data_IF_432777468324
#
_entry.id   IF_432777468324
#
_cell.length_a   1.000
_cell.length_b   1.000
_cell.length_c   1.000
_cell.angle_alpha   90.00
_cell.angle_beta   90.00
_cell.angle_gamma   90.00
#
_symmetry.space_group_name_H-M   'P 1'
#
loop_
_entity.id
_entity.type
_entity.pdbx_description
1 polymer ?
#
# COMPACT_ATOMS: atom_id res chain seq x y z
N UNK A 1 -50.04 -37.80 49.32
CA UNK A 1 -48.95 -38.48 49.37
C UNK A 1 -47.97 -37.68 49.01
N UNK A 2 -47.10 -37.19 49.83
CA UNK A 2 -45.22 -37.10 49.58
C UNK A 2 -44.54 -37.84 49.14
N UNK A 3 -43.73 -37.43 48.15
CA UNK A 3 -43.21 -38.35 47.26
C UNK A 3 -41.79 -37.75 47.79
N UNK A 4 -41.04 -38.96 48.87
CA UNK A 4 -39.77 -38.65 49.07
C UNK A 4 -38.29 -38.42 47.79
N UNK A 5 -38.19 -37.39 47.62
CA UNK A 5 -36.81 -36.77 47.01
C UNK A 5 -35.91 -37.17 47.57
N UNK A 6 -34.97 -38.24 46.09
CA UNK A 6 -33.46 -38.93 46.80
C UNK A 6 -32.74 -37.76 47.00
N UNK A 7 -32.02 -37.57 48.11
CA UNK A 7 -31.05 -36.57 48.32
C UNK A 7 -30.05 -37.04 47.15
N UNK A 8 -29.59 -37.67 47.08
CA UNK A 8 -28.81 -38.21 46.46
C UNK A 8 -28.71 -37.90 45.06
N UNK A 9 -29.99 -37.81 43.91
CA UNK A 9 -30.33 -38.02 42.93
C UNK A 9 -30.11 -36.44 42.52
N UNK A 10 -30.99 -35.59 43.73
CA UNK A 10 -30.98 -33.91 43.40
C UNK A 10 -29.22 -33.28 43.23
N UNK A 11 -28.39 -34.28 44.52
CA UNK A 11 -26.66 -33.81 44.43
C UNK A 11 -26.22 -33.54 43.27
N UNK A 12 -26.49 -35.07 42.34
CA UNK A 12 -26.09 -35.47 41.02
C UNK A 12 -26.71 -34.70 39.96
N UNK A 13 -27.76 -34.50 39.93
CA UNK A 13 -28.49 -33.29 38.85
C UNK A 13 -27.66 -31.68 39.01
N UNK A 14 -27.40 -31.50 40.75
CA UNK A 14 -26.57 -30.37 40.12
C UNK A 14 -25.29 -30.00 39.86
N UNK A 15 -24.69 -31.26 40.27
CA UNK A 15 -23.46 -30.94 39.86
C UNK A 15 -23.17 -31.41 38.13
N UNK A 16 -24.39 -31.69 37.40
CA UNK A 16 -24.51 -31.88 35.74
C UNK A 16 -24.56 -30.39 35.23
N UNK A 17 -25.28 -29.88 36.10
CA UNK A 17 -26.07 -28.70 35.41
C UNK A 17 -24.49 -27.55 36.22
N UNK A 18 -23.85 -27.68 37.19
CA UNK A 18 -22.89 -27.06 37.35
C UNK A 18 -21.07 -27.10 36.21
N UNK A 19 -21.26 -28.71 35.69
CA UNK A 19 -20.72 -28.77 34.78
C UNK A 19 -20.91 -28.07 33.28
N UNK A 20 -21.94 -28.33 32.95
CA UNK A 20 -22.51 -27.80 31.90
C UNK A 20 -22.23 -26.23 31.81
N UNK A 21 -22.67 -25.61 32.71
CA UNK A 21 -22.27 -23.85 32.98
C UNK A 21 -21.23 -23.43 33.04
N UNK A 22 -20.32 -24.42 33.50
CA UNK A 22 -18.68 -24.16 33.15
C UNK A 22 -18.31 -24.84 31.85
N UNK A 23 -18.43 -25.63 31.58
CA UNK A 23 -18.43 -25.62 29.83
C UNK A 23 -18.74 -24.78 29.22
N UNK A 24 -20.05 -24.13 29.28
CA UNK A 24 -20.38 -23.21 28.36
C UNK A 24 -19.66 -21.94 28.63
N UNK A 25 -19.49 -21.30 29.75
CA UNK A 25 -18.07 -20.18 30.30
C UNK A 25 -17.01 -20.57 29.19
N UNK A 26 -16.53 -21.60 29.39
CA UNK A 26 -15.40 -22.08 28.64
C UNK A 26 -15.31 -21.68 27.05
N UNK A 27 -16.50 -21.76 26.79
CA UNK A 27 -17.05 -21.72 25.15
C UNK A 27 -17.26 -20.39 24.48
N UNK A 28 -17.09 -19.72 25.72
CA UNK A 28 -17.40 -18.02 25.25
C UNK A 28 -16.06 -17.49 25.36
N UNK A 29 -15.88 -17.82 24.01
CA UNK A 29 -15.02 -17.50 23.18
C UNK A 29 -15.23 -16.07 22.85
N UNK A 30 -14.42 -15.12 23.33
CA UNK A 30 -14.63 -13.55 22.93
C UNK A 30 -14.42 -14.03 21.59
N UNK A 31 -15.32 -13.72 20.53
CA UNK A 31 -15.69 -13.10 19.25
C UNK A 31 -14.35 -11.66 19.14
N UNK A 32 -13.59 -11.91 18.90
CA UNK A 32 -12.65 -10.68 18.84
C UNK A 32 -13.28 -10.53 17.90
N UNK A 33 -14.51 -9.09 16.95
CA UNK A 33 -14.73 -8.74 16.81
C UNK A 33 -13.22 -8.45 15.57
N UNK A 34 -13.49 -8.26 14.04
CA UNK A 34 -12.69 -7.87 13.36
C UNK A 34 -12.66 -6.46 13.73
N UNK A 35 -11.59 -6.15 14.21
CA UNK A 35 -11.70 -4.23 14.52
C UNK A 35 -11.45 -3.54 13.01
N UNK A 36 -12.51 -2.50 12.67
CA UNK A 36 -12.62 -2.32 11.23
C UNK A 36 -11.21 -1.52 11.32
N UNK A 37 -10.66 -0.98 10.02
CA UNK A 37 -9.54 -0.35 10.21
C UNK A 37 -10.22 1.15 10.23
N UNK A 38 -11.66 1.54 10.44
CA UNK A 38 -12.02 3.04 11.00
C UNK A 38 -12.21 2.80 12.14
N UNK A 39 -11.75 1.95 12.98
CA UNK A 39 -11.72 2.05 14.50
C UNK A 39 -13.61 2.25 15.09
N UNK A 40 -13.46 2.58 15.62
CA UNK A 40 -14.85 2.91 16.28
C UNK A 40 -15.92 3.75 15.16
N UNK A 41 -15.11 4.38 14.58
CA UNK A 41 -16.18 5.21 13.56
C UNK A 41 -17.38 4.76 13.36
N UNK A 42 -18.42 4.90 13.25
CA UNK A 42 -19.46 4.51 12.64
C UNK A 42 -19.31 4.49 10.99
N UNK A 43 -20.02 3.10 10.11
CA UNK A 43 -20.17 3.67 9.06
C UNK A 43 -20.44 4.52 8.18
N UNK A 44 -21.43 4.81 8.56
CA UNK A 44 -22.44 6.32 8.15
C UNK A 44 -21.53 7.89 8.19
N UNK A 45 -20.31 7.57 9.16
CA UNK A 45 -19.95 8.94 9.09
C UNK A 45 -19.19 8.88 8.29
N UNK A 46 -18.30 10.03 7.73
CA UNK A 46 -17.59 10.30 6.79
C UNK A 46 -16.14 10.18 7.38
N UNK A 47 -15.45 9.61 6.52
CA UNK A 47 -14.32 9.02 6.90
C UNK A 47 -13.03 10.67 6.90
N UNK A 48 -11.97 10.20 7.72
CA UNK A 48 -11.52 11.13 7.91
C UNK A 48 -10.29 11.25 6.88
N UNK A 49 -10.07 12.55 6.48
CA UNK A 49 -9.29 12.91 5.10
C UNK A 49 -7.70 12.90 5.77
N UNK A 50 -7.37 11.49 4.84
CA UNK A 50 -6.00 11.37 5.26
C UNK A 50 -4.86 12.38 4.81
N UNK A 51 -4.18 12.56 5.59
CA UNK A 51 -2.86 13.40 5.83
C UNK A 51 -2.18 13.77 4.53
N UNK A 52 -2.09 15.06 3.94
CA UNK A 52 -1.30 14.82 2.58
C UNK A 52 0.23 14.61 3.27
N UNK A 53 0.85 14.17 3.14
CA UNK A 53 2.58 13.28 2.78
C UNK A 53 3.16 14.85 1.69
N UNK A 54 4.19 15.19 2.72
CA UNK A 54 4.70 15.80 1.48
C UNK A 54 5.84 15.15 0.90
N UNK A 55 6.14 15.36 -0.71
CA UNK A 55 7.01 14.83 -1.50
C UNK A 55 8.32 15.33 -1.27
N UNK A 56 9.74 14.47 -0.94
CA UNK A 56 10.96 14.94 -0.89
C UNK A 56 11.32 15.18 -2.20
N UNK A 57 12.24 16.35 -1.87
CA UNK A 57 12.87 17.13 -2.71
C UNK A 57 14.82 17.12 -2.51
N UNK A 58 15.12 16.16 -3.40
CA UNK A 58 16.34 15.45 -3.31
C UNK A 58 17.52 15.79 -4.99
N UNK A 59 18.60 16.80 -3.77
CA UNK A 59 19.10 17.06 -4.72
C UNK A 59 20.31 15.54 -5.14
N UNK A 60 21.00 15.58 -6.40
CA UNK A 60 21.43 14.83 -6.65
C UNK A 60 20.44 13.30 -7.01
N UNK A 61 19.28 13.25 -6.95
CA UNK A 61 18.42 12.06 -7.07
C UNK A 61 18.01 11.19 -5.94
N UNK A 62 17.60 10.22 -5.86
CA UNK A 62 17.07 9.40 -4.19
C UNK A 62 17.77 8.05 -5.53
N UNK A 63 19.17 7.51 -4.47
CA UNK A 63 19.70 5.90 -4.54
C UNK A 63 18.92 4.82 -4.90
N UNK A 64 19.15 3.91 -5.70
CA UNK A 64 18.52 2.35 -6.21
C UNK A 64 18.44 1.51 -4.82
N UNK A 65 17.76 0.99 -4.81
CA UNK A 65 17.73 -0.44 -3.64
C UNK A 65 18.22 -1.37 -4.92
N UNK A 66 18.31 -1.59 -6.04
CA UNK A 66 18.78 -2.34 -6.66
C UNK A 66 18.83 -2.08 -8.13
N UNK A 67 19.63 -3.01 -8.61
CA UNK A 67 20.34 -2.19 -9.70
C UNK A 67 19.43 -2.03 -11.17
N UNK A 68 18.72 -3.04 -11.55
CA UNK A 68 17.11 -2.64 -11.87
C UNK A 68 16.38 -1.85 -11.98
N UNK A 69 16.29 -1.27 -10.60
CA UNK A 69 14.93 -0.23 -9.87
C UNK A 69 14.97 1.10 -10.77
N UNK A 70 13.78 1.18 -11.57
CA UNK A 70 13.29 2.73 -12.02
C UNK A 70 13.69 3.73 -11.49
N UNK A 71 14.58 4.68 -11.68
CA UNK A 71 14.95 5.89 -10.61
C UNK A 71 13.59 6.87 -10.27
N UNK A 72 13.92 6.77 -8.69
CA UNK A 72 13.12 7.25 -8.20
C UNK A 72 12.81 8.83 -8.73
N UNK A 73 11.38 9.04 -8.49
CA UNK A 73 11.29 11.14 -8.86
C UNK A 73 11.74 11.53 -7.55
N UNK A 74 12.62 12.33 -7.48
CA UNK A 74 13.62 13.65 -6.67
C UNK A 74 13.10 14.55 -6.27
N UNK A 75 11.82 15.00 -6.88
CA UNK A 75 10.90 16.15 -6.71
C UNK A 75 9.19 16.09 -6.65
N UNK A 76 8.51 17.07 -6.78
CA UNK A 76 7.09 16.81 -6.89
C UNK A 76 6.53 16.71 -8.65
N UNK A 77 5.94 16.42 -8.46
CA UNK A 77 4.95 16.14 -9.60
C UNK A 77 3.49 16.50 -9.60
N UNK A 78 3.38 17.12 -8.94
CA UNK A 78 1.71 17.80 -8.89
C UNK A 78 1.42 18.49 -9.89
N UNK A 79 1.86 19.62 -10.54
CA UNK A 79 2.55 19.82 -11.93
C UNK A 79 2.39 19.49 -13.20
N UNK A 80 2.52 18.06 -13.44
CA UNK A 80 3.05 17.47 -14.44
C UNK A 80 1.68 16.70 -14.94
N UNK A 81 1.24 16.66 -15.81
CA UNK A 81 -0.05 15.66 -16.31
C UNK A 81 0.81 14.87 -17.55
N UNK A 82 0.43 13.59 -17.20
CA UNK A 82 0.93 12.74 -18.53
C UNK A 82 -1.09 12.36 -18.90
N UNK A 83 -1.31 12.56 -20.68
CA UNK A 83 -2.33 12.50 -21.10
C UNK A 83 -2.17 11.67 -22.16
N UNK A 84 -3.06 11.28 -23.01
CA UNK A 84 -2.63 10.73 -24.50
C UNK A 84 -2.51 11.97 -25.51
N UNK A 85 -2.71 13.22 -25.14
CA UNK A 85 -2.27 14.09 -26.12
C UNK A 85 -0.91 14.99 -25.56
N UNK A 86 -0.56 14.87 -24.10
CA UNK A 86 0.84 15.19 -23.84
C UNK A 86 1.63 14.64 -23.08
N UNK A 87 2.86 14.64 -22.50
CA UNK A 87 3.59 14.22 -21.69
C UNK A 87 4.64 15.16 -20.73
N UNK A 88 3.97 16.00 -19.48
CA UNK A 88 4.21 16.71 -18.96
C UNK A 88 5.95 16.66 -18.37
N UNK A 89 6.44 15.77 -18.20
CA UNK A 89 7.59 15.19 -17.93
C UNK A 89 8.69 15.33 -18.92
N UNK A 90 8.71 15.46 -20.37
CA UNK A 90 8.65 15.30 -21.47
C UNK A 90 9.44 16.75 -21.73
N UNK A 91 8.74 17.80 -21.17
CA UNK A 91 8.97 19.02 -20.68
C UNK A 91 10.62 19.11 -20.78
N UNK A 92 11.30 18.62 -19.88
CA UNK A 92 12.43 18.86 -19.55
C UNK A 92 12.95 17.51 -19.55
N UNK A 93 12.84 16.17 -19.47
CA UNK A 93 14.02 15.10 -19.34
C UNK A 93 13.67 14.67 -21.20
N UNK A 94 12.99 15.35 -21.99
CA UNK A 94 13.43 14.76 -23.74
C UNK A 94 14.63 14.98 -23.91
N UNK A 95 14.81 14.35 -25.13
CA UNK A 95 16.29 14.87 -25.90
C UNK A 95 16.41 15.89 -26.05
N UNK A 96 15.56 16.88 -26.75
CA UNK A 96 15.59 18.21 -26.80
C UNK A 96 15.76 19.27 -25.75
N UNK A 97 15.33 18.78 -24.26
CA UNK A 97 15.53 19.81 -23.34
C UNK A 97 16.37 19.25 -22.24
N UNK A 98 16.70 18.29 -21.90
CA UNK A 98 17.16 18.09 -20.71
C UNK A 98 18.28 18.42 -20.24
N UNK A 99 19.18 18.94 -21.57
CA UNK A 99 20.49 20.08 -21.00
C UNK A 99 20.13 21.14 -20.60
N UNK A 100 18.81 21.85 -21.18
CA UNK A 100 18.55 23.21 -21.18
C UNK A 100 17.97 23.19 -19.52
N UNK A 101 17.04 22.51 -19.37
CA UNK A 101 16.42 22.32 -18.27
C UNK A 101 17.34 21.13 -16.89
N UNK A 102 18.44 21.16 -17.40
CA UNK A 102 19.11 20.21 -16.35
C UNK A 102 18.64 19.38 -15.88
N UNK A 103 17.98 18.27 -16.56
CA UNK A 103 17.25 16.88 -16.25
C UNK A 103 18.12 15.56 -16.49
N UNK A 104 17.66 14.71 -16.06
CA UNK A 104 18.38 13.71 -16.76
C UNK A 104 17.73 13.31 -18.17
N UNK A 105 18.20 12.88 -18.81
CA UNK A 105 17.56 12.33 -20.34
C UNK A 105 16.97 11.08 -19.98
N UNK A 106 15.91 11.10 -20.51
CA UNK A 106 15.08 9.88 -20.81
C UNK A 106 15.97 8.42 -21.46
N UNK A 107 16.23 7.51 -20.85
CA UNK A 107 17.02 6.22 -21.17
C UNK A 107 16.69 5.92 -22.67
N UNK A 108 17.33 5.19 -23.49
CA UNK A 108 16.79 5.07 -24.67
C UNK A 108 16.33 3.46 -24.71
N UNK A 109 16.10 2.85 -23.68
CA UNK A 109 15.93 1.73 -23.40
C UNK A 109 13.88 2.08 -23.48
N UNK A 110 13.68 3.71 -23.57
CA UNK A 110 11.95 3.46 -23.28
C UNK A 110 11.84 4.00 -24.73
N UNK A 111 12.83 3.84 -25.85
CA UNK A 111 13.08 4.21 -27.30
C UNK A 111 12.43 2.53 -28.05
N UNK A 112 12.46 1.38 -26.97
CA UNK A 112 12.31 0.36 -27.99
C UNK A 112 10.95 -0.53 -27.32
N UNK A 113 10.63 -0.79 -28.82
CA UNK A 113 9.18 -1.39 -29.06
C UNK A 113 9.08 -2.62 -28.11
N UNK A 114 7.96 -3.14 -27.83
CA UNK A 114 7.99 -4.78 -27.99
C UNK A 114 9.09 -6.05 -28.62
N UNK A 115 9.39 -5.78 -29.97
CA UNK A 115 9.67 -6.31 -31.03
C UNK A 115 11.19 -6.14 -31.16
N UNK A 116 11.90 -5.05 -29.82
CA UNK A 116 13.00 -4.98 -30.07
C UNK A 116 13.49 -3.80 -31.00
N UNK A 117 12.86 -2.97 -31.63
CA UNK A 117 12.78 -2.17 -32.75
C UNK A 117 13.35 -0.68 -31.85
N UNK A 118 13.90 0.21 -32.67
CA UNK A 118 13.91 1.23 -32.07
C UNK A 118 13.37 2.78 -32.68
N UNK A 119 12.46 2.91 -31.76
CA UNK A 119 11.62 3.78 -32.34
C UNK A 119 12.33 5.02 -32.03
N UNK A 120 11.59 6.14 -33.17
CA UNK A 120 11.95 7.49 -33.40
C UNK A 120 11.01 8.45 -32.11
N UNK A 121 10.35 7.50 -31.22
CA UNK A 121 9.23 8.21 -30.03
C UNK A 121 9.92 7.61 -28.47
N UNK A 122 9.20 8.13 -27.95
CA UNK A 122 9.12 6.81 -26.99
C UNK A 122 7.91 6.04 -27.12
N UNK A 123 8.18 4.50 -27.01
CA UNK A 123 7.14 3.65 -26.96
C UNK A 123 6.43 3.35 -26.10
N UNK A 124 5.26 2.94 -27.09
CA UNK A 124 3.87 3.37 -25.88
C UNK A 124 3.58 2.98 -24.66
N UNK A 125 4.46 1.90 -23.86
CA UNK A 125 4.58 0.61 -23.30
C UNK A 125 5.12 2.14 -21.93
N UNK A 126 6.14 2.82 -22.58
CA UNK A 126 6.67 3.74 -21.42
C UNK A 126 6.51 5.26 -20.68
N UNK A 127 5.37 5.17 -22.00
CA UNK A 127 4.58 6.58 -21.94
C UNK A 127 4.38 6.94 -20.68
N UNK A 128 3.45 6.32 -19.90
CA UNK A 128 3.21 6.65 -18.65
C UNK A 128 4.75 6.82 -17.40
N UNK A 129 5.31 7.60 -17.44
CA UNK A 129 6.36 7.55 -16.65
C UNK A 129 5.86 7.04 -15.28
N UNK A 130 5.08 7.61 -15.33
CA UNK A 130 4.51 7.63 -13.05
C UNK A 130 4.06 6.05 -12.68
N UNK A 131 3.99 5.29 -13.81
CA UNK A 131 3.86 4.16 -13.96
C UNK A 131 4.68 3.06 -12.89
N UNK A 132 6.32 3.64 -13.78
CA UNK A 132 7.41 2.85 -12.98
C UNK A 132 8.30 3.71 -11.88
N UNK A 133 8.02 4.90 -12.05
CA UNK A 133 8.62 6.20 -11.50
C UNK A 133 7.63 6.97 -10.34
N UNK A 134 8.52 6.34 -9.24
CA UNK A 134 7.49 7.21 -8.44
C UNK A 134 7.74 7.84 -7.68
N UNK A 135 7.26 9.26 -7.06
CA UNK A 135 8.08 10.80 -6.10
C UNK A 135 8.11 9.55 -4.72
N UNK A 136 9.05 10.12 -3.61
CA UNK A 136 8.90 9.59 -2.20
C UNK A 136 8.66 10.31 -1.16
N UNK A 137 7.86 10.23 -0.50
CA UNK A 137 7.38 10.80 0.30
C UNK A 137 8.89 11.42 1.79
N UNK A 138 8.74 12.51 2.26
CA UNK A 138 9.32 12.84 3.74
C UNK A 138 9.12 11.68 4.74
N UNK A 139 8.58 11.07 4.80
CA UNK A 139 7.89 9.87 5.97
C UNK A 139 8.59 8.91 6.10
N UNK A 140 9.20 8.34 6.99
CA UNK A 140 10.24 7.12 7.16
C UNK A 140 9.38 6.07 7.00
N UNK A 141 9.81 5.20 6.07
CA UNK A 141 9.32 3.55 6.17
C UNK A 141 8.94 2.76 7.20
N UNK A 142 7.60 2.51 7.46
CA UNK A 142 6.99 1.74 8.45
C UNK A 142 8.07 0.12 8.84
N UNK A 143 8.87 -0.08 7.74
CA UNK A 143 9.53 -1.09 7.88
C UNK A 143 10.65 -1.12 7.20
N UNK A 144 11.75 -1.27 7.05
CA UNK A 144 13.39 -1.64 6.41
C UNK A 144 13.08 -2.21 5.56
N UNK A 145 13.48 -1.81 4.03
CA UNK A 145 13.33 -2.49 3.03
C UNK A 145 14.34 -3.60 3.16
N UNK A 146 14.34 -5.11 2.56
CA UNK A 146 15.42 -5.77 2.56
C UNK A 146 15.37 -6.39 1.33
N UNK A 147 14.82 -5.78 -0.06
CA UNK A 147 14.24 -6.06 -1.50
C UNK A 147 15.62 -6.15 -1.39
N UNK A 148 16.41 -7.41 -2.53
CA UNK A 148 17.58 -6.73 -3.27
C UNK A 148 17.37 -6.92 -4.72
N UNK A 149 16.56 -7.02 -4.82
CA UNK A 149 16.38 -7.79 -6.54
C UNK A 149 16.75 -8.70 -7.02
N UNK A 150 16.65 -8.43 -8.53
CA UNK A 150 17.22 -9.92 -9.45
C UNK A 150 18.26 -9.76 -10.21
#
# INVERSE_FOLDING_TARGET
MFKRINPKALFSKSITIFLLAMTAMMFSSTAMSVQSLRGDSALDTKANKAGKHKIATVEGGIERNFKLQPPMIPHTIDKYKISLKGNGCMKCHSEKAYKKEKAPKVGDSHYVNRDGETLKKISSRRYFCNQCHAPQTKDNPLVKNVYEGI
#
